data_IF_187835649686
#
_entry.id   IF_187835649686
#
_cell.length_a   1.000
_cell.length_b   1.000
_cell.length_c   1.000
_cell.angle_alpha   90.00
_cell.angle_beta   90.00
_cell.angle_gamma   90.00
#
_symmetry.space_group_name_H-M   'P 1'
#
loop_
_entity.id
_entity.type
_entity.pdbx_description
1 polymer ?
#
# COMPACT_ATOMS: atom_id res chain seq x y z
N UNK A 1 5.53 6.27 -11.41
CA UNK A 1 4.51 6.54 -12.89
C UNK A 1 4.92 7.37 -13.14
N UNK A 2 5.00 8.83 -13.01
CA UNK A 2 5.62 9.81 -14.00
C UNK A 2 6.78 9.55 -15.07
N UNK A 3 8.20 8.81 -14.14
CA UNK A 3 9.18 8.62 -14.84
C UNK A 3 9.48 7.77 -16.09
N UNK A 4 7.86 6.73 -15.50
CA UNK A 4 8.05 5.46 -16.94
C UNK A 4 6.86 6.19 -17.91
N UNK A 5 6.11 7.30 -17.78
CA UNK A 5 5.58 7.80 -18.90
C UNK A 5 4.10 7.23 -18.59
N UNK A 6 3.74 6.55 -17.26
CA UNK A 6 2.45 5.68 -16.93
C UNK A 6 1.26 7.28 -16.90
N UNK A 7 0.15 7.27 -17.54
CA UNK A 7 -0.23 8.47 -17.58
C UNK A 7 -1.93 8.09 -16.72
N UNK A 8 -1.80 8.75 -15.57
CA UNK A 8 -3.12 8.23 -14.79
C UNK A 8 -4.81 9.00 -14.48
N UNK A 9 -5.01 8.70 -15.48
CA UNK A 9 -6.13 9.82 -16.23
C UNK A 9 -7.40 9.80 -15.54
N UNK A 10 -7.41 8.53 -14.51
CA UNK A 10 -8.57 8.13 -13.66
C UNK A 10 -8.15 7.34 -12.81
N UNK A 11 -7.52 8.38 -11.67
CA UNK A 11 -6.86 8.39 -10.61
C UNK A 11 -8.24 8.22 -9.36
N UNK A 12 -8.53 6.89 -8.59
CA UNK A 12 -9.45 6.96 -7.76
C UNK A 12 -8.76 6.84 -6.27
N UNK A 13 -8.20 8.12 -5.81
CA UNK A 13 -7.73 8.16 -4.43
C UNK A 13 -9.10 7.96 -3.49
N UNK A 14 -8.65 7.05 -2.83
CA UNK A 14 -9.39 5.83 -1.84
C UNK A 14 -8.55 6.09 -0.34
N UNK A 15 -9.22 6.58 0.98
CA UNK A 15 -8.12 6.73 1.85
C UNK A 15 -8.01 5.63 2.62
N UNK A 16 -7.87 4.07 2.21
CA UNK A 16 -7.85 2.88 2.76
C UNK A 16 -7.05 1.65 2.17
N UNK A 17 -6.15 0.93 2.47
CA UNK A 17 -5.64 -0.21 1.40
C UNK A 17 -6.65 -1.14 1.18
N UNK A 18 -7.53 -1.53 2.16
CA UNK A 18 -8.74 -2.10 1.98
C UNK A 18 -9.75 -2.37 0.96
N UNK A 19 -9.79 -0.64 1.54
CA UNK A 19 -10.55 0.28 0.27
C UNK A 19 -10.12 -0.18 -1.69
N UNK A 20 -8.70 -0.31 -1.59
CA UNK A 20 -8.11 -0.34 -2.47
C UNK A 20 -8.08 -1.62 -2.95
N UNK A 21 -7.65 -2.31 -1.81
CA UNK A 21 -7.88 -4.04 -2.07
C UNK A 21 -9.00 -4.58 -3.35
N UNK A 22 -10.48 -4.31 -2.73
CA UNK A 22 -11.25 -4.05 -3.14
C UNK A 22 -11.67 -3.76 -4.34
N UNK A 23 -11.34 -2.61 -4.69
CA UNK A 23 -11.46 -2.39 -6.26
C UNK A 23 -10.69 -3.00 -7.11
N UNK A 24 -9.68 -3.35 -6.53
CA UNK A 24 -8.31 -4.22 -7.78
C UNK A 24 -9.34 -5.85 -7.93
N UNK A 25 -9.77 -5.92 -6.57
CA UNK A 25 -10.33 -7.67 -6.90
C UNK A 25 -11.72 -7.39 -7.76
N UNK A 26 -12.64 -6.28 -7.23
CA UNK A 26 -13.80 -6.16 -8.50
C UNK A 26 -13.30 -5.86 -9.79
N UNK A 27 -11.94 -5.95 -10.48
CA UNK A 27 -11.36 -5.73 -11.88
C UNK A 27 -11.92 -4.25 -12.08
N UNK A 28 -11.88 -3.29 -11.13
CA UNK A 28 -11.62 -2.20 -11.37
C UNK A 28 -10.39 -1.12 -12.02
N UNK A 29 -9.69 -1.73 -11.80
CA UNK A 29 -8.30 -1.38 -12.22
C UNK A 29 -7.20 -2.37 -11.74
N UNK A 30 -6.26 -1.38 -11.72
CA UNK A 30 -4.63 -1.44 -11.19
C UNK A 30 -4.32 -1.05 -10.20
N UNK A 31 -3.56 -1.58 -8.67
CA UNK A 31 -2.78 -0.98 -7.99
C UNK A 31 -1.49 -1.06 -7.28
N UNK A 32 -0.43 0.28 -7.56
CA UNK A 32 0.40 0.08 -6.60
C UNK A 32 0.36 0.01 -5.32
N UNK A 33 0.75 -1.17 -3.90
CA UNK A 33 0.40 -1.19 -2.84
C UNK A 33 2.01 -1.97 -1.99
N UNK A 34 2.09 -1.43 -1.28
CA UNK A 34 3.29 -2.30 -0.27
C UNK A 34 2.88 -4.05 -0.42
N UNK A 35 3.98 -4.68 -0.26
CA UNK A 35 3.99 -6.17 -0.92
C UNK A 35 2.65 -6.63 0.38
N UNK A 36 3.40 -6.46 1.81
CA UNK A 36 2.91 -7.10 2.88
C UNK A 36 1.09 -7.28 3.02
N UNK A 37 0.99 -6.08 2.63
CA UNK A 37 -0.46 -5.58 2.80
C UNK A 37 -1.51 -6.21 1.54
N UNK A 38 -0.78 -7.37 0.91
CA UNK A 38 -1.90 -7.91 -0.48
C UNK A 38 -1.08 -9.37 -0.15
N UNK A 39 -0.08 -9.82 0.73
CA UNK A 39 0.05 -11.28 0.53
C UNK A 39 -1.01 -12.09 0.87
N UNK A 40 -1.72 -11.74 1.34
CA UNK A 40 -3.17 -12.87 1.70
C UNK A 40 -3.89 -12.85 0.33
N UNK A 41 -4.57 -12.04 -0.31
CA UNK A 41 -4.74 -12.11 -1.85
C UNK A 41 -3.83 -12.81 -2.91
N UNK A 42 -2.75 -12.47 -2.55
CA UNK A 42 -1.88 -13.35 -3.35
C UNK A 42 -1.63 -14.56 -3.44
N UNK A 43 -1.52 -15.18 -1.88
CA UNK A 43 -1.40 -16.24 -1.93
C UNK A 43 -2.68 -17.12 -1.87
N UNK A 44 -3.85 -16.42 -1.79
CA UNK A 44 -5.35 -17.35 -2.58
C UNK A 44 -5.31 -16.91 -3.70
N UNK A 45 -4.69 -16.32 -4.35
CA UNK A 45 -5.09 -15.96 -5.86
C UNK A 45 -6.17 -15.06 -6.30
N UNK A 46 -6.82 -14.19 -5.31
CA UNK A 46 -7.58 -13.23 -5.54
C UNK A 46 -7.41 -11.55 -6.12
N UNK A 47 -5.70 -11.62 -5.98
CA UNK A 47 -4.75 -10.81 -6.62
C UNK A 47 -3.75 -11.44 -7.30
N UNK A 48 -3.43 -10.33 -8.34
CA UNK A 48 -1.62 -11.24 -8.92
C UNK A 48 -1.24 -9.58 -9.10
N UNK A 49 0.59 -10.23 -9.14
CA UNK A 49 1.66 -9.04 -8.93
C UNK A 49 1.44 -9.08 -10.89
N UNK A 50 2.08 -7.64 -10.98
CA UNK A 50 2.42 -7.34 -12.15
C UNK A 50 3.85 -6.85 -12.05
N UNK A 51 4.65 -7.48 -13.53
CA UNK A 51 6.16 -6.60 -13.07
C UNK A 51 5.78 -5.37 -13.54
N UNK A 52 7.02 -4.95 -12.80
CA UNK A 52 6.90 -3.46 -12.52
C UNK A 52 8.08 -2.68 -12.52
N UNK A 53 9.49 -3.13 -12.47
CA UNK A 53 10.49 -2.96 -11.84
C UNK A 53 11.83 -3.98 -11.38
N UNK A 54 12.90 -3.96 -11.97
CA UNK A 54 13.84 -5.18 -11.84
C UNK A 54 14.38 -4.63 -10.11
N UNK A 55 14.27 -3.02 -9.78
CA UNK A 55 14.55 -2.70 -8.37
C UNK A 55 13.25 -2.74 -7.70
N UNK A 56 13.22 -2.99 -6.78
CA UNK A 56 11.85 -3.07 -6.26
C UNK A 56 11.93 -1.50 -4.86
N UNK A 57 10.97 -0.89 -5.09
CA UNK A 57 10.81 0.54 -3.94
C UNK A 57 10.58 0.00 -2.65
N UNK A 58 11.25 0.44 -2.05
CA UNK A 58 11.15 0.10 -0.19
C UNK A 58 10.67 1.03 0.37
N UNK A 59 9.98 0.90 1.17
CA UNK A 59 9.40 2.16 1.89
C UNK A 59 10.03 1.35 3.61
N UNK A 60 10.68 2.29 4.54
CA UNK A 60 10.61 1.83 5.85
C UNK A 60 9.24 2.43 6.47
N UNK A 61 9.12 1.36 7.22
CA UNK A 61 7.84 1.66 8.54
C UNK A 61 8.54 1.99 9.90
N UNK A 62 7.67 3.49 10.09
CA UNK A 62 8.24 4.05 11.24
C UNK A 62 7.04 4.13 12.14
N UNK A 63 7.61 3.69 13.57
CA UNK A 63 6.63 4.04 14.68
C UNK A 63 6.99 4.71 15.47
N UNK A 64 6.07 5.75 15.75
CA UNK A 64 6.31 7.01 16.75
C UNK A 64 5.29 6.94 17.96
N UNK A 65 5.77 7.03 19.15
CA UNK A 65 5.02 6.60 20.48
C UNK A 65 5.29 7.71 20.94
N UNK A 66 4.19 8.78 21.78
CA UNK A 66 4.44 9.80 22.82
C UNK A 66 4.45 9.15 23.73
N UNK A 67 5.88 9.85 24.86
CA UNK A 67 6.51 9.48 26.20
C UNK A 67 5.94 10.35 26.96
N UNK A 68 5.27 9.82 27.47
CA UNK A 68 4.54 10.64 29.13
C UNK A 68 5.40 10.40 30.46
N UNK A 69 6.24 11.47 30.57
CA UNK A 69 6.46 11.49 31.65
C UNK A 69 5.98 11.27 32.75
N UNK A 70 5.90 10.31 33.46
CA UNK A 70 5.58 9.91 35.33
C UNK A 70 5.74 10.65 35.97
N UNK A 71 5.33 11.62 36.39
CA UNK A 71 5.99 12.73 37.49
C UNK A 71 5.43 11.82 39.25
N UNK A 72 6.59 11.00 39.14
CA UNK A 72 6.85 10.39 40.38
C UNK A 72 7.07 11.52 41.46
N UNK A 73 5.66 11.51 42.25
CA UNK A 73 5.65 12.40 43.98
C UNK A 73 6.86 12.47 44.60
N UNK A 74 7.50 13.57 44.82
CA UNK A 74 8.51 14.03 45.41
C UNK A 74 7.75 14.16 47.03
#
# INVERSE_FOLDING_TARGET
MRPRNINLDNTIERWSIESIKRCVTSNLGVSFLPYFTVDKELRSGELKELPFSEDPLTITALCACIQVKSLALR
#
